data_IF_120476180585
#
_entry.id   IF_120476180585
#
_cell.length_a   1.000
_cell.length_b   1.000
_cell.length_c   1.000
_cell.angle_alpha   90.00
_cell.angle_beta   90.00
_cell.angle_gamma   90.00
#
_symmetry.space_group_name_H-M   'P 1'
#
loop_
_entity.id
_entity.type
_entity.pdbx_description
1 polymer ?
#
# COMPACT_ATOMS: atom_id res chain seq x y z
N UNK A 1 15.81 9.34 -6.02
CA UNK A 1 14.46 8.65 -6.08
C UNK A 1 15.53 7.18 -5.43
N UNK A 2 15.05 5.93 -4.58
CA UNK A 2 15.57 5.33 -3.98
C UNK A 2 14.74 3.83 -4.55
N UNK A 3 15.50 2.62 -5.66
CA UNK A 3 14.94 1.97 -5.77
C UNK A 3 14.50 0.92 -4.83
N UNK A 4 13.39 0.72 -5.21
CA UNK A 4 12.20 0.00 -4.13
C UNK A 4 12.88 -1.52 -3.90
N UNK A 5 12.99 -2.24 -3.22
CA UNK A 5 13.41 -3.76 -2.51
C UNK A 5 12.87 -4.64 -2.06
N UNK A 6 12.34 -6.03 -2.51
CA UNK A 6 11.29 -6.91 -1.75
C UNK A 6 11.81 -6.88 -0.19
N UNK A 7 11.36 -7.09 0.39
CA UNK A 7 11.72 -7.45 1.91
C UNK A 7 11.14 -9.21 2.36
N UNK A 8 9.73 -8.98 1.65
CA UNK A 8 9.34 -10.57 2.05
C UNK A 8 7.54 -10.37 1.79
N UNK A 9 6.85 -11.72 1.84
CA UNK A 9 5.79 -11.59 1.46
C UNK A 9 4.46 -12.02 2.77
N UNK A 10 3.24 -11.60 2.80
CA UNK A 10 2.28 -12.02 3.73
C UNK A 10 1.48 -12.99 2.75
N UNK A 11 0.58 -13.54 3.87
CA UNK A 11 -0.73 -14.48 3.32
C UNK A 11 -1.63 -13.69 3.85
N UNK A 12 -2.74 -13.11 3.12
CA UNK A 12 -3.80 -11.87 3.40
C UNK A 12 -5.20 -12.67 2.44
N UNK A 13 -6.40 -12.73 2.87
CA UNK A 13 -7.26 -13.37 2.17
C UNK A 13 -6.58 -14.97 1.80
N UNK A 14 -5.87 -15.31 2.19
CA UNK A 14 -5.36 -16.78 1.13
C UNK A 14 -4.58 -16.97 0.46
N UNK A 15 -3.98 -15.32 -0.09
CA UNK A 15 -3.44 -14.80 -1.36
C UNK A 15 -2.16 -14.61 -0.74
N UNK A 16 -0.37 -14.49 -1.34
CA UNK A 16 0.36 -14.28 -0.96
C UNK A 16 0.42 -12.51 -1.59
N UNK A 17 0.93 -11.55 -0.79
CA UNK A 17 0.94 -10.20 -0.88
C UNK A 17 2.78 -9.67 -0.34
N UNK A 18 3.11 -9.19 -2.06
CA UNK A 18 4.45 -8.86 -1.56
C UNK A 18 4.86 -7.36 -1.01
N UNK A 19 5.74 -7.42 -0.22
CA UNK A 19 6.02 -5.95 0.35
C UNK A 19 7.61 -5.78 0.38
N UNK A 20 7.49 -4.27 -0.01
CA UNK A 20 8.94 -3.72 -0.51
C UNK A 20 9.47 -2.27 0.62
N UNK A 21 10.52 -2.09 0.28
CA UNK A 21 11.17 -0.73 1.20
C UNK A 21 10.43 0.20 0.21
N UNK A 22 9.75 1.16 1.04
CA UNK A 22 9.87 2.63 0.43
C UNK A 22 11.47 3.47 -1.20
N UNK A 23 10.67 3.90 -1.82
CA UNK A 23 11.59 4.29 -3.21
C UNK A 23 12.05 5.36 -2.30
N UNK A 24 12.65 6.05 -1.68
CA UNK A 24 13.37 7.23 -0.82
C UNK A 24 14.09 6.62 0.49
N UNK A 25 14.77 7.59 1.22
CA UNK A 25 15.37 7.72 2.05
C UNK A 25 14.48 8.21 3.26
N UNK A 26 13.83 8.61 3.38
CA UNK A 26 12.65 9.13 4.60
C UNK A 26 11.88 7.93 5.36
N UNK A 27 12.09 7.54 6.87
CA UNK A 27 11.33 7.27 7.46
C UNK A 27 9.79 6.92 6.90
N UNK A 28 9.40 5.89 6.46
CA UNK A 28 7.88 5.20 6.13
C UNK A 28 7.72 3.67 6.00
N UNK A 29 6.62 3.17 6.29
CA UNK A 29 6.01 1.60 6.43
C UNK A 29 5.98 1.49 5.07
N UNK A 30 6.29 -0.33 5.06
CA UNK A 30 6.57 -1.03 4.01
C UNK A 30 5.82 -0.83 2.63
N UNK A 31 6.03 -0.26 1.50
CA UNK A 31 5.07 -0.18 0.44
C UNK A 31 4.62 -2.01 -0.01
N UNK A 32 3.84 -1.99 -0.86
CA UNK A 32 2.85 -3.15 -1.05
C UNK A 32 2.54 -3.03 -2.56
N UNK A 33 2.21 -4.82 -2.98
CA UNK A 33 2.07 -4.55 -4.15
C UNK A 33 0.88 -4.25 -4.57
N UNK A 34 0.31 -3.31 -5.14
CA UNK A 34 -1.13 -3.05 -5.27
C UNK A 34 -1.91 -3.84 -6.12
N UNK A 35 -0.94 -4.62 -7.08
CA UNK A 35 -2.07 -5.72 -7.99
C UNK A 35 -2.42 -7.08 -7.06
N UNK A 36 -1.25 -7.47 -6.03
CA UNK A 36 -1.33 -8.32 -5.38
C UNK A 36 -2.27 -8.26 -4.09
N UNK A 37 -1.81 -7.09 -3.77
CA UNK A 37 -3.14 -6.99 -2.57
C UNK A 37 -5.04 -6.66 -3.16
N UNK A 38 -4.77 -6.21 -4.29
CA UNK A 38 -6.30 -6.07 -4.48
C UNK A 38 -6.82 -7.32 -5.31
N UNK A 39 -5.99 -8.55 -5.89
CA UNK A 39 -6.32 -9.82 -6.09
C UNK A 39 -6.36 -10.54 -4.85
N UNK A 40 -5.72 -10.09 -3.10
CA UNK A 40 -6.63 -11.22 -2.10
C UNK A 40 -8.18 -10.66 -2.17
N UNK A 41 -8.89 -9.63 -2.31
CA UNK A 41 -10.02 -9.40 -2.06
C UNK A 41 -11.09 -9.40 -3.37
N UNK A 42 -10.70 -9.43 -4.48
CA UNK A 42 -11.35 -9.01 -5.81
C UNK A 42 -11.22 -10.34 -7.29
N UNK A 43 -11.59 -10.58 -8.16
CA UNK A 43 -11.26 -11.21 -8.75
C UNK A 43 -10.39 -10.72 -9.96
N UNK A 44 -9.61 -11.53 -10.86
CA UNK A 44 -8.56 -11.08 -11.23
C UNK A 44 -8.63 -9.86 -12.42
N UNK A 45 -10.09 -10.28 -13.15
CA UNK A 45 -10.44 -8.88 -14.03
C UNK A 45 -10.53 -7.74 -13.44
N UNK A 46 -11.36 -7.34 -12.26
CA UNK A 46 -11.57 -6.41 -10.95
C UNK A 46 -9.99 -5.85 -10.78
N UNK A 47 -9.17 -6.77 -10.34
CA UNK A 47 -8.02 -6.15 -9.62
C UNK A 47 -7.09 -5.85 -10.77
N UNK A 48 -7.26 -5.84 -11.91
CA UNK A 48 -6.51 -5.36 -13.28
C UNK A 48 -7.17 -3.82 -13.47
N UNK A 49 -8.48 -3.82 -13.32
CA UNK A 49 -9.03 -2.47 -13.81
C UNK A 49 -8.97 -1.49 -12.85
N UNK A 50 -9.22 -1.82 -11.34
CA UNK A 50 -8.92 -0.83 -10.24
C UNK A 50 -7.26 -0.48 -9.81
N UNK A 51 -6.27 -1.10 -10.25
CA UNK A 51 -4.92 -0.91 -10.97
C UNK A 51 -5.44 -0.09 -11.48
N UNK A 52 -6.04 0.29 -12.72
CA UNK A 52 -5.73 1.15 -14.13
C UNK A 52 -6.70 2.01 -13.34
N UNK A 53 -7.46 2.20 -12.73
CA UNK A 53 -7.76 3.93 -11.98
C UNK A 53 -7.33 4.18 -10.95
N UNK A 54 -6.78 2.84 -9.95
CA UNK A 54 -6.00 3.64 -9.17
C UNK A 54 -4.63 3.83 -9.08
N UNK A 55 -3.90 3.54 -10.08
CA UNK A 55 -2.30 4.39 -10.14
C UNK A 55 -2.46 5.38 -9.87
N UNK A 56 -3.24 6.67 -10.15
CA UNK A 56 -3.09 7.86 -10.41
C UNK A 56 -4.39 8.73 -9.67
N UNK A 57 -4.09 9.97 -8.97
CA UNK A 57 -5.17 10.66 -8.54
C UNK A 57 -5.14 11.41 -9.16
N UNK A 58 -6.78 12.15 -9.26
CA UNK A 58 -7.42 12.83 -9.72
C UNK A 58 -6.91 13.87 -10.74
N UNK A 59 -6.04 14.31 -10.41
CA UNK A 59 -4.98 15.52 -11.00
C UNK A 59 -3.63 14.78 -11.60
N UNK A 60 -4.02 13.29 -11.88
CA UNK A 60 -3.17 12.48 -12.86
C UNK A 60 -1.65 12.23 -12.21
N UNK A 61 -1.24 12.92 -10.93
CA UNK A 61 -0.27 12.14 -10.25
C UNK A 61 -0.20 10.78 -10.26
N UNK A 62 1.16 10.09 -9.99
CA UNK A 62 1.28 8.96 -9.50
C UNK A 62 0.72 8.47 -7.98
N UNK A 63 0.24 7.82 -8.10
CA UNK A 63 0.09 7.14 -6.43
C UNK A 63 0.96 5.90 -5.94
N UNK A 64 1.96 5.49 -7.27
CA UNK A 64 2.42 4.31 -7.33
C UNK A 64 3.74 4.43 -7.82
N UNK A 65 4.82 3.41 -7.78
CA UNK A 65 6.35 3.44 -8.46
C UNK A 65 6.06 1.64 -8.87
N UNK A 66 7.08 1.90 -9.69
CA UNK A 66 7.27 0.35 -10.30
C UNK A 66 8.80 -0.14 -9.47
N UNK A 67 8.55 -1.44 -9.09
CA UNK A 67 9.68 -2.38 -8.19
C UNK A 67 9.56 -3.43 -9.03
N UNK A 68 11.20 -4.12 -9.09
CA UNK A 68 11.13 -5.14 -8.93
C UNK A 68 10.51 -6.50 -7.94
N UNK A 69 9.93 -7.66 -9.12
CA UNK A 69 9.49 -8.71 -8.02
C UNK A 69 10.27 -9.96 -8.76
N UNK A 70 11.32 -10.34 -8.45
CA UNK A 70 12.24 -11.25 -9.43
C UNK A 70 12.32 -10.59 -10.63
N UNK A 71 11.55 -11.95 -11.73
CA UNK A 71 11.80 -11.38 -13.10
C UNK A 71 10.35 -10.44 -13.16
N UNK A 72 10.23 -9.53 -12.73
CA UNK A 72 8.25 -8.97 -12.73
C UNK A 72 9.06 -7.61 -12.36
N UNK A 73 8.20 -6.68 -13.08
CA UNK A 73 7.61 -5.33 -12.64
C UNK A 73 6.66 -5.34 -12.20
N UNK A 74 6.70 -4.46 -10.92
CA UNK A 74 5.46 -4.54 -10.25
C UNK A 74 5.24 -2.99 -9.66
N UNK A 75 3.69 -2.63 -9.60
CA UNK A 75 3.11 -1.19 -9.13
C UNK A 75 2.92 -1.73 -7.62
N UNK A 76 3.87 -0.59 -6.89
CA UNK A 76 3.48 -0.91 -5.54
C UNK A 76 3.34 0.33 -4.89
N UNK A 77 2.52 0.85 -3.91
CA UNK A 77 1.69 1.66 -3.56
C UNK A 77 1.92 1.77 -1.62
N UNK A 78 1.75 3.19 -1.35
CA UNK A 78 2.49 3.25 0.13
C UNK A 78 1.20 2.52 0.78
N UNK A 79 1.75 2.29 2.01
CA UNK A 79 1.01 2.07 3.08
C UNK A 79 -0.84 2.72 3.52
N UNK A 80 -0.76 4.07 3.64
CA UNK A 80 -1.76 5.09 3.27
C UNK A 80 -2.61 4.49 2.42
N UNK A 81 -2.42 4.58 0.92
CA UNK A 81 -2.79 4.72 0.10
C UNK A 81 -3.86 2.85 -0.18
N UNK A 82 -2.53 1.96 0.24
CA UNK A 82 -3.41 0.63 0.27
C UNK A 82 -4.71 0.28 1.20
N UNK A 83 -4.62 0.63 2.40
CA UNK A 83 -5.36 1.43 3.42
C UNK A 83 -6.58 2.09 2.97
N UNK A 84 -6.67 3.09 2.67
CA UNK A 84 -7.68 4.20 1.74
C UNK A 84 -8.45 2.76 0.50
N UNK A 85 -7.83 2.02 -0.54
CA UNK A 85 -7.93 1.47 -1.18
C UNK A 85 -8.97 0.09 -0.45
N UNK A 86 -8.10 -0.33 -0.06
CA UNK A 86 -9.40 -1.75 0.53
C UNK A 86 -10.35 -0.98 1.66
N UNK A 87 -9.80 -0.27 2.58
CA UNK A 87 -11.38 1.10 2.97
C UNK A 87 -12.23 1.25 2.01
N UNK A 88 -12.19 1.70 0.70
CA UNK A 88 -13.12 2.12 -0.24
C UNK A 88 -13.71 1.09 -0.99
N UNK A 89 -13.23 0.08 -0.74
CA UNK A 89 -13.59 -1.75 -1.22
C UNK A 89 -14.55 -2.34 -0.25
N UNK A 90 -14.23 -2.10 0.58
CA UNK A 90 -15.28 -2.53 2.17
C UNK A 90 -16.67 -1.34 1.94
N UNK A 91 -16.11 -0.11 1.37
CA UNK A 91 -17.77 0.48 1.86
C UNK A 91 -18.47 0.25 0.51
N UNK A 92 -17.83 0.30 -0.35
CA UNK A 92 -18.30 -0.97 -1.91
C UNK A 92 -19.37 -1.60 -1.63
N UNK A 93 -18.60 -2.26 -0.85
CA UNK A 93 -19.46 -3.94 -0.51
C UNK A 93 -20.31 -3.50 1.31
N UNK A 94 -20.72 -2.68 1.26
CA UNK A 94 -21.57 -1.89 2.21
C UNK A 94 -21.24 -2.25 3.45
N UNK A 95 -19.69 -2.14 3.87
CA UNK A 95 -18.99 -2.04 5.08
C UNK A 95 -18.30 -1.02 5.50
N UNK A 96 -17.87 -0.35 6.71
CA UNK A 96 -17.70 1.04 6.94
C UNK A 96 -16.51 1.50 6.52
N UNK A 97 -16.00 2.50 6.42
CA UNK A 97 -14.91 2.53 5.59
C UNK A 97 -13.16 2.29 6.41
N UNK A 98 -13.24 2.18 7.76
CA UNK A 98 -12.15 1.58 8.61
C UNK A 98 -12.57 0.23 9.40
N UNK A 99 -13.24 -0.39 9.18
CA UNK A 99 -13.63 -1.35 9.87
C UNK A 99 -14.36 -2.48 9.23
N UNK A 100 -13.89 -2.76 7.93
CA UNK A 100 -14.24 -3.19 7.16
C UNK A 100 -13.41 -5.05 6.84
N UNK A 101 -13.80 -6.23 6.59
CA UNK A 101 -13.36 -7.18 6.83
C UNK A 101 -11.89 -7.27 6.09
N UNK A 102 -12.14 -6.42 5.11
CA UNK A 102 -10.62 -6.30 3.54
C UNK A 102 -9.44 -5.22 4.59
N UNK A 103 -10.01 -3.98 4.85
CA UNK A 103 -9.12 -2.67 5.90
C UNK A 103 -8.73 -4.06 6.70
N UNK A 104 -9.65 -4.72 8.13
CA UNK A 104 -9.11 -5.36 9.25
C UNK A 104 -8.11 -6.44 8.71
N UNK A 105 -8.28 -7.01 7.57
CA UNK A 105 -7.39 -8.32 7.18
C UNK A 105 -6.11 -7.53 6.76
N UNK A 106 -5.92 -6.87 5.73
CA UNK A 106 -5.09 -6.09 5.65
C UNK A 106 -3.85 -5.35 6.39
N UNK A 107 -4.74 -4.86 7.38
CA UNK A 107 -3.72 -4.06 8.52
C UNK A 107 -3.55 -5.07 9.63
N UNK A 108 -4.26 -5.70 9.83
CA UNK A 108 -3.49 -7.20 10.58
C UNK A 108 -2.13 -7.51 10.08
N UNK A 109 -2.36 -8.31 8.81
CA UNK A 109 -1.14 -8.92 8.34
C UNK A 109 -0.20 -7.93 8.09
N UNK A 110 -0.28 -6.91 7.67
CA UNK A 110 0.75 -5.93 7.52
C UNK A 110 1.32 -5.27 8.58
N UNK A 111 0.37 -5.62 10.12
CA UNK A 111 1.41 -5.03 11.59
C UNK A 111 2.47 -6.51 11.84
N UNK A 112 1.28 -7.64 11.47
CA UNK A 112 2.43 -9.00 11.81
C UNK A 112 3.76 -8.84 10.82
N UNK A 113 3.52 -8.29 9.63
CA UNK A 113 4.89 -8.76 8.83
C UNK A 113 5.66 -7.49 9.25
N UNK A 114 5.17 -6.26 9.85
CA UNK A 114 6.32 -5.24 10.11
C UNK A 114 6.84 -5.60 11.36
N UNK A 115 6.35 -6.30 12.40
CA UNK A 115 6.55 -6.97 13.72
C UNK A 115 7.65 -8.23 13.44
N UNK A 116 7.66 -8.79 12.27
CA UNK A 116 8.31 -10.01 12.44
C UNK A 116 9.40 -9.55 10.75
N UNK A 117 9.32 -8.81 10.12
CA UNK A 117 9.78 -8.85 9.12
C UNK A 117 10.88 -7.00 8.42
N UNK A 118 10.12 -5.87 9.34
CA UNK A 118 10.44 -4.66 9.67
C UNK A 118 10.39 -4.01 10.97
N UNK A 119 11.51 -5.04 11.72
CA UNK A 119 11.46 -3.89 13.08
C UNK A 119 12.43 -3.04 12.71
N UNK A 120 11.34 -2.00 13.71
CA UNK A 120 11.99 -0.26 14.09
C UNK A 120 12.19 0.03 15.23
N UNK A 121 12.77 1.40 15.38
CA UNK A 121 12.74 1.92 17.07
C UNK A 121 11.25 2.46 16.93
N UNK A 122 10.67 2.88 17.87
CA UNK A 122 9.49 3.70 18.08
C UNK A 122 9.80 4.93 17.54
N UNK A 123 10.71 5.61 17.54
CA UNK A 123 10.70 7.22 16.71
C UNK A 123 10.80 7.12 15.38
N UNK A 124 11.72 5.74 15.06
CA UNK A 124 11.30 5.37 12.81
C UNK A 124 9.17 5.03 12.86
N UNK A 125 8.68 4.76 13.63
CA UNK A 125 7.54 4.77 13.83
C UNK A 125 6.82 5.70 13.70
N UNK A 126 7.06 6.61 14.79
CA UNK A 126 6.20 8.16 14.71
C UNK A 126 7.22 8.59 13.60
N UNK A 127 7.84 8.88 13.07
CA UNK A 127 8.42 9.22 11.59
C UNK A 127 7.74 8.98 10.75
N UNK A 128 7.58 7.61 10.53
CA UNK A 128 6.78 6.85 9.39
C UNK A 128 5.53 7.28 9.64
N UNK A 129 4.58 7.29 10.70
CA UNK A 129 3.31 7.35 10.56
C UNK A 129 3.56 8.91 10.09
N UNK A 130 4.15 9.96 10.51
CA UNK A 130 4.35 11.50 9.92
C UNK A 130 4.11 11.74 8.27
N UNK A 131 4.88 10.39 7.92
CA UNK A 131 5.30 10.33 6.25
C UNK A 131 5.02 9.65 5.77
N UNK A 132 3.82 9.14 5.64
CA UNK A 132 2.64 8.29 4.92
C UNK A 132 3.53 8.01 3.64
N UNK A 133 3.95 7.65 2.82
CA UNK A 133 4.42 8.09 1.51
C UNK A 133 5.12 8.90 0.67
N UNK A 134 5.59 9.21 1.76
CA UNK A 134 6.70 10.80 1.74
C UNK A 134 6.79 11.29 0.91
N UNK A 135 7.15 11.73 -0.12
CA UNK A 135 7.73 12.69 -1.39
C UNK A 135 6.24 12.40 -1.79
N UNK A 136 6.29 11.54 -2.21
CA UNK A 136 5.28 11.20 -3.16
C UNK A 136 3.56 11.32 -2.99
N UNK A 137 3.39 11.55 -1.34
CA UNK A 137 2.06 11.35 -1.11
C UNK A 137 2.33 13.47 -0.23
N UNK A 138 3.50 14.12 0.23
CA UNK A 138 3.63 15.55 0.08
C UNK A 138 2.98 15.98 -0.93
N UNK A 139 3.73 16.24 -2.16
CA UNK A 139 3.05 16.56 -3.27
C UNK A 139 1.65 17.22 -3.71
N UNK A 140 1.01 16.10 -2.89
CA UNK A 140 -0.91 16.49 -2.97
C UNK A 140 -1.14 16.83 -1.43
N UNK A 141 -1.18 18.26 -1.03
CA UNK A 141 -1.49 18.78 0.02
C UNK A 141 -2.80 19.49 -1.27
N UNK A 142 -3.95 19.31 -0.81
CA UNK A 142 -5.47 19.58 -1.34
C UNK A 142 -5.14 21.07 -1.25
N UNK A 143 -5.07 22.48 -2.25
CA UNK A 143 -5.22 23.88 -1.79
C UNK A 143 -6.42 23.68 -1.13
N UNK A 144 -6.67 24.51 0.09
CA UNK A 144 -7.57 24.74 0.97
C UNK A 144 -8.56 26.01 -0.19
N UNK A 145 -9.40 25.14 -0.43
CA UNK A 145 -10.94 26.08 -1.27
C UNK A 145 -11.65 27.09 -0.19
#
# INVERSE_FOLDING_TARGET
>A
MKRAEKIGEATINGKQVSFFTPPHDEPDFPWVDHYELLRAFVGRSDAKALVSKTRRFKDGQMVSVSAKNGAKIVSIIPHGIAQALIGALDNANGHGDEDGPAFNAYCRAAGEFCKDHWPQSLEYMLAAFKNNGGPIMRVHRPVEH
#
